data_IF_362180954163
#
_entry.id   IF_362180954163
#
_cell.length_a   1.000
_cell.length_b   1.000
_cell.length_c   1.000
_cell.angle_alpha   90.00
_cell.angle_beta   90.00
_cell.angle_gamma   90.00
#
_symmetry.space_group_name_H-M   'P 1'
#
loop_
_entity.id
_entity.type
_entity.pdbx_description
1 polymer ?
#
# COMPACT_ATOMS: atom_id res chain seq x y z
N UNK A 1 47.15 6.94 -30.96
CA UNK A 1 47.44 5.31 -31.38
C UNK A 1 46.80 4.15 -30.00
N UNK A 2 46.20 3.20 -30.85
CA UNK A 2 45.11 1.98 -30.77
C UNK A 2 43.34 2.16 -30.42
N UNK A 3 42.84 2.63 -31.60
CA UNK A 3 42.44 1.34 -32.16
C UNK A 3 41.38 1.01 -31.70
N UNK A 4 40.00 0.81 -31.47
CA UNK A 4 39.10 0.60 -32.39
C UNK A 4 38.82 -1.01 -32.37
N UNK A 5 38.48 -1.53 -32.02
CA UNK A 5 37.32 -3.19 -32.39
C UNK A 5 36.67 -3.65 -31.27
N UNK A 6 35.11 -2.97 -32.04
CA UNK A 6 34.20 -4.28 -31.89
C UNK A 6 33.25 -3.46 -32.70
N UNK A 7 32.83 -3.56 -34.04
CA UNK A 7 32.11 -3.69 -34.61
C UNK A 7 31.63 -5.07 -35.56
N UNK A 8 30.59 -5.98 -35.89
CA UNK A 8 29.97 -6.63 -36.65
C UNK A 8 30.64 -8.58 -35.79
N UNK A 9 29.93 -9.13 -35.37
CA UNK A 9 28.77 -9.90 -35.78
C UNK A 9 29.25 -11.07 -36.73
N UNK A 10 29.21 -12.41 -35.99
CA UNK A 10 28.39 -13.95 -36.77
C UNK A 10 27.96 -14.48 -35.55
N UNK A 11 26.40 -14.95 -35.52
CA UNK A 11 25.98 -15.82 -35.98
C UNK A 11 26.08 -16.96 -35.25
N UNK A 12 25.28 -17.82 -34.84
CA UNK A 12 23.80 -18.92 -35.04
C UNK A 12 22.96 -18.64 -33.93
N UNK A 13 21.88 -17.68 -33.65
CA UNK A 13 20.67 -18.34 -32.55
C UNK A 13 19.89 -17.05 -32.58
N UNK A 14 18.97 -17.29 -33.49
CA UNK A 14 17.23 -16.20 -33.42
C UNK A 14 17.28 -14.95 -33.25
N UNK A 15 17.69 -13.93 -33.92
CA UNK A 15 16.41 -13.25 -34.39
C UNK A 15 14.58 -13.19 -33.33
N UNK A 16 15.05 -12.17 -32.77
CA UNK A 16 14.38 -10.64 -33.08
C UNK A 16 14.55 -10.09 -31.35
N UNK A 17 14.41 -8.59 -31.79
CA UNK A 17 14.26 -8.17 -31.15
C UNK A 17 13.20 -7.78 -30.50
N UNK A 18 13.37 -8.47 -28.97
CA UNK A 18 12.46 -8.76 -27.80
C UNK A 18 12.53 -7.34 -27.34
N UNK A 19 11.85 -6.35 -27.16
CA UNK A 19 12.07 -4.97 -26.13
C UNK A 19 10.95 -5.79 -25.12
N UNK A 20 11.86 -6.43 -23.80
CA UNK A 20 11.42 -6.87 -22.56
C UNK A 20 10.72 -5.74 -21.74
N UNK A 21 9.38 -5.60 -22.61
CA UNK A 21 8.78 -4.51 -21.56
C UNK A 21 8.40 -5.23 -19.89
N UNK A 22 9.18 -4.79 -19.12
CA UNK A 22 8.24 -5.33 -17.91
C UNK A 22 7.97 -3.90 -16.79
N UNK A 23 7.47 -3.98 -15.96
CA UNK A 23 6.10 -2.93 -15.58
C UNK A 23 6.52 -3.16 -14.15
N UNK A 24 6.57 -2.04 -13.20
CA UNK A 24 6.44 -1.70 -11.67
C UNK A 24 4.85 -2.20 -11.52
N UNK A 25 4.18 -2.84 -11.06
CA UNK A 25 2.68 -3.24 -10.67
C UNK A 25 3.07 -2.43 -9.16
N UNK A 26 2.13 -1.42 -8.68
CA UNK A 26 1.71 -1.01 -7.51
C UNK A 26 0.73 -1.96 -6.55
N UNK A 27 1.28 -2.12 -5.74
CA UNK A 27 0.92 -3.03 -4.38
C UNK A 27 -0.53 -3.03 -4.16
N UNK A 28 -1.47 -4.52 -5.07
CA UNK A 28 -3.00 -4.39 -4.74
C UNK A 28 -3.23 -4.45 -3.56
N UNK A 29 -4.56 -3.54 -2.84
CA UNK A 29 -4.80 -3.78 -1.74
C UNK A 29 -6.12 -4.81 -2.34
N UNK A 30 -7.11 -5.48 -1.09
CA UNK A 30 -8.00 -5.95 -1.42
C UNK A 30 -8.88 -4.63 -2.74
N UNK A 31 -10.05 -6.02 -3.27
CA UNK A 31 -10.88 -5.38 -4.18
C UNK A 31 -12.14 -4.44 -3.20
N UNK A 32 -12.06 -3.70 -3.26
CA UNK A 32 -13.19 -3.04 -2.32
C UNK A 32 -13.13 -1.37 -2.12
N UNK A 33 -12.26 -0.60 -3.01
CA UNK A 33 -12.79 0.38 -2.60
C UNK A 33 -11.45 1.26 -1.63
N UNK A 34 -10.29 0.39 -0.81
CA UNK A 34 -9.08 0.88 -0.58
C UNK A 34 -8.70 1.77 -1.09
N UNK A 35 -8.42 3.05 0.20
CA UNK A 35 -6.95 3.59 -0.46
C UNK A 35 -5.59 3.27 0.13
N UNK A 36 -4.33 3.52 -0.97
CA UNK A 36 -3.19 2.98 -0.17
C UNK A 36 -2.11 4.26 0.34
N UNK A 37 -1.51 4.14 1.13
CA UNK A 37 -0.16 4.86 1.28
C UNK A 37 0.95 4.01 2.02
N UNK A 38 2.11 3.82 1.46
CA UNK A 38 3.32 3.38 2.03
C UNK A 38 3.18 1.61 1.90
N UNK A 39 2.54 1.28 1.31
CA UNK A 39 2.39 -0.33 0.87
C UNK A 39 0.96 -0.75 2.17
N UNK A 40 0.28 0.38 2.93
CA UNK A 40 -0.48 0.04 3.72
C UNK A 40 -1.91 0.58 2.85
N UNK A 41 -2.64 -0.77 3.24
CA UNK A 41 -4.06 -0.21 2.67
C UNK A 41 -5.01 0.37 3.29
N UNK A 42 -5.80 1.48 3.46
CA UNK A 42 -6.89 2.02 4.38
C UNK A 42 -8.10 1.80 3.85
N UNK A 43 -9.19 1.24 4.55
CA UNK A 43 -10.43 1.50 4.33
C UNK A 43 -11.93 2.40 5.18
N UNK A 44 -12.22 3.02 5.35
CA UNK A 44 -13.40 3.35 5.94
C UNK A 44 -14.71 2.35 5.67
N UNK A 45 -15.24 2.28 7.12
CA UNK A 45 -16.15 1.28 7.19
C UNK A 45 -17.27 2.38 7.67
N UNK A 46 -18.62 2.87 7.44
CA UNK A 46 -19.70 3.50 8.02
C UNK A 46 -20.73 2.89 8.93
N UNK A 47 -20.05 1.92 9.01
CA UNK A 47 -20.76 0.57 10.21
C UNK A 47 -20.00 1.57 11.54
N UNK A 48 -21.42 1.42 12.41
CA UNK A 48 -21.04 1.87 13.95
C UNK A 48 -20.98 0.92 14.46
N UNK A 49 -19.67 0.59 15.69
CA UNK A 49 -19.58 -0.97 16.25
C UNK A 49 -18.30 -0.30 17.16
N UNK A 50 -19.04 -1.38 18.96
CA UNK A 50 -18.02 -0.73 19.62
C UNK A 50 -16.58 -1.08 19.15
N UNK A 51 -15.18 -0.67 20.07
CA UNK A 51 -14.09 -0.56 19.36
C UNK A 51 -13.92 -2.04 19.53
N UNK A 52 -13.71 -2.98 19.83
CA UNK A 52 -13.95 -4.44 19.69
C UNK A 52 -14.16 -4.93 19.05
N UNK A 53 -15.14 -4.75 18.41
CA UNK A 53 -15.93 -5.14 17.81
C UNK A 53 -15.60 -4.83 15.66
N UNK A 54 -15.31 -2.99 16.26
CA UNK A 54 -14.31 -3.14 14.58
C UNK A 54 -13.43 -3.46 14.56
N UNK A 55 -12.53 -3.46 15.34
CA UNK A 55 -11.12 -4.38 15.33
C UNK A 55 -11.44 -6.00 14.51
N UNK A 56 -12.84 -6.44 15.19
CA UNK A 56 -12.93 -8.03 14.62
C UNK A 56 -13.33 -8.07 13.33
N UNK A 57 -13.97 -6.66 12.70
CA UNK A 57 -14.54 -6.77 11.57
C UNK A 57 -13.26 -5.89 10.79
N UNK A 58 -12.44 -5.46 11.52
CA UNK A 58 -10.90 -5.38 10.31
C UNK A 58 -10.25 -6.58 10.18
N UNK A 59 -10.52 -7.52 10.83
CA UNK A 59 -9.29 -8.60 10.97
C UNK A 59 -10.50 -9.11 9.94
N UNK A 60 -11.05 -9.13 9.44
CA UNK A 60 -11.80 -10.15 8.52
C UNK A 60 -10.86 -9.91 7.30
N UNK A 61 -10.19 -9.16 6.68
CA UNK A 61 -9.42 -8.47 5.75
C UNK A 61 -7.76 -8.76 6.00
N UNK A 62 -7.45 -9.13 4.93
CA UNK A 62 -5.90 -9.96 4.74
C UNK A 62 -4.89 -9.27 6.04
N UNK A 63 -4.66 -9.74 6.72
CA UNK A 63 -3.69 -9.40 7.91
C UNK A 63 -4.32 -7.13 8.23
N UNK A 64 -5.60 -7.38 8.70
CA UNK A 64 -6.30 -6.27 8.30
C UNK A 64 -6.61 -6.15 10.09
N UNK A 65 -6.68 -4.53 10.35
CA UNK A 65 -6.78 -4.10 12.02
C UNK A 65 -7.22 -2.73 11.65
N UNK A 66 -7.68 -1.55 12.93
CA UNK A 66 -7.71 -0.77 13.41
C UNK A 66 -6.53 0.08 13.10
N UNK A 67 -7.05 0.85 12.11
CA UNK A 67 -5.95 1.74 11.51
C UNK A 67 -4.93 2.14 12.34
N UNK A 68 -3.17 2.00 12.43
CA UNK A 68 -2.17 2.62 12.82
C UNK A 68 -1.93 4.11 12.01
N UNK A 69 -2.43 5.24 12.56
CA UNK A 69 -1.70 6.57 12.28
C UNK A 69 -0.63 7.16 12.76
N UNK A 70 0.38 6.88 12.55
CA UNK A 70 1.51 6.67 13.00
C UNK A 70 2.23 8.56 12.71
N UNK A 71 2.09 9.36 11.76
CA UNK A 71 2.65 10.35 11.22
C UNK A 71 1.36 11.30 10.90
N UNK A 72 1.88 12.61 10.55
CA UNK A 72 0.87 13.82 10.21
C UNK A 72 0.91 13.26 8.32
N UNK A 73 1.93 13.00 8.07
CA UNK A 73 1.12 12.22 6.30
C UNK A 73 0.16 11.32 6.65
N UNK A 74 0.19 10.34 7.27
CA UNK A 74 -0.74 9.31 7.47
C UNK A 74 -2.10 10.05 7.81
N UNK A 75 -2.38 10.36 8.58
CA UNK A 75 -3.10 11.23 9.40
C UNK A 75 -3.75 12.57 8.29
N UNK A 76 -3.21 13.25 7.52
CA UNK A 76 -3.90 14.14 6.54
C UNK A 76 -4.50 13.13 5.02
N UNK A 77 -3.61 11.78 5.21
CA UNK A 77 -4.08 11.28 4.08
C UNK A 77 -5.18 10.43 4.05
N UNK A 78 -5.73 9.76 5.34
CA UNK A 78 -6.80 9.26 5.74
C UNK A 78 -7.91 10.37 6.09
N UNK A 79 -7.56 11.56 6.31
CA UNK A 79 -8.76 12.52 6.68
C UNK A 79 -9.27 13.21 4.65
N UNK A 80 -7.97 13.07 3.72
CA UNK A 80 -8.37 13.47 2.58
C UNK A 80 -8.91 12.89 1.52
N UNK A 81 -8.25 11.45 1.76
CA UNK A 81 -8.11 10.82 0.63
C UNK A 81 -9.26 9.77 0.76
N UNK A 82 -9.03 8.74 2.18
CA UNK A 82 -10.18 7.77 2.87
C UNK A 82 -11.20 8.99 2.91
N UNK A 83 -11.33 9.74 3.56
CA UNK A 83 -11.92 10.73 3.78
C UNK A 83 -13.56 9.98 4.93
N UNK A 84 -13.17 9.66 5.78
CA UNK A 84 -14.17 9.81 6.86
C UNK A 84 -14.79 10.23 7.31
N UNK A 85 -16.11 10.23 7.04
CA UNK A 85 -17.64 10.88 7.51
C UNK A 85 -17.61 10.95 9.32
N UNK A 86 -17.46 12.02 9.68
CA UNK A 86 -17.77 12.17 11.07
C UNK A 86 -16.52 11.42 11.94
N UNK A 87 -17.02 11.81 13.26
CA UNK A 87 -15.75 10.71 14.29
C UNK A 87 -15.99 9.47 13.74
N UNK A 88 -14.60 8.69 14.07
CA UNK A 88 -14.95 7.29 13.88
C UNK A 88 -13.17 6.37 14.87
N UNK A 89 -13.36 5.62 14.82
CA UNK A 89 -12.12 4.55 15.45
C UNK A 89 -10.97 4.33 14.85
N UNK A 90 -9.51 4.45 15.76
CA UNK A 90 -7.82 3.91 15.20
C UNK A 90 -7.96 3.25 16.38
N UNK A 91 -7.07 2.37 15.74
CA UNK A 91 -6.10 1.25 16.45
C UNK A 91 -5.29 1.72 17.63
N UNK A 92 -4.97 2.80 18.10
CA UNK A 92 -4.78 3.45 19.49
C UNK A 92 -5.55 2.95 20.62
N UNK A 93 -5.31 2.64 21.68
CA UNK A 93 -5.67 2.67 23.06
C UNK A 93 -4.95 3.52 24.09
N UNK A 94 -5.56 3.52 25.22
CA UNK A 94 -4.79 4.10 26.55
C UNK A 94 -5.14 3.46 27.56
N UNK A 95 -4.77 2.08 28.01
CA UNK A 95 -4.80 1.40 29.10
C UNK A 95 -4.17 2.18 29.89
N UNK A 96 -4.71 1.57 31.11
CA UNK A 96 -3.78 2.43 32.62
C UNK A 96 -2.62 3.50 31.90
N UNK A 97 -3.62 4.66 31.32
CA UNK A 97 -2.83 6.06 31.03
C UNK A 97 -1.64 6.16 29.90
N UNK A 98 -1.37 4.82 29.55
CA UNK A 98 -0.53 4.25 28.69
C UNK A 98 -0.70 4.31 27.24
N UNK A 99 -0.78 5.17 26.16
CA UNK A 99 -0.96 5.06 24.61
C UNK A 99 -0.24 3.77 24.04
N UNK A 100 -0.83 3.10 23.62
CA UNK A 100 -0.66 1.51 23.08
C UNK A 100 -1.33 1.56 22.00
N UNK A 101 -0.94 1.28 20.60
CA UNK A 101 -1.05 0.73 19.24
C UNK A 101 -1.64 -0.70 18.97
N UNK A 102 -2.45 -1.06 18.34
CA UNK A 102 -3.10 -2.51 18.36
C UNK A 102 -2.01 -3.17 17.57
N UNK A 103 -0.37 -2.46 17.10
CA UNK A 103 0.33 -3.67 16.58
C UNK A 103 0.88 -4.31 17.87
N UNK A 104 1.22 -2.89 18.41
CA UNK A 104 2.31 -3.29 19.96
C UNK A 104 2.93 -2.71 19.49
N UNK A 105 3.58 -1.45 18.48
CA UNK A 105 4.29 -0.51 18.14
C UNK A 105 4.49 0.43 19.22
N UNK A 106 5.61 1.33 18.93
CA UNK A 106 6.32 2.59 20.07
C UNK A 106 5.02 3.62 19.33
N UNK A 107 4.57 4.23 20.22
CA UNK A 107 4.04 5.08 20.22
C UNK A 107 4.47 6.65 19.79
N UNK A 108 5.02 6.74 18.83
CA UNK A 108 6.46 8.08 18.48
C UNK A 108 5.84 9.48 18.16
N UNK A 109 4.50 9.39 17.21
CA UNK A 109 3.54 10.61 17.35
C UNK A 109 2.23 10.68 17.21
N UNK A 110 1.42 11.09 18.15
CA UNK A 110 0.07 12.00 18.27
C UNK A 110 -0.18 12.90 17.92
N UNK A 111 -2.11 12.69 17.23
CA UNK A 111 -2.96 13.96 17.45
C UNK A 111 -3.67 14.29 18.44
N UNK A 112 -3.17 14.12 19.38
CA UNK A 112 -4.21 14.56 20.57
C UNK A 112 -5.00 15.95 20.40
N UNK A 113 -6.31 15.71 20.65
CA UNK A 113 -7.10 17.14 20.38
C UNK A 113 -6.59 18.30 21.80
N UNK A 114 -7.35 19.06 21.93
CA UNK A 114 -7.53 20.45 22.73
C UNK A 114 -7.95 19.50 24.48
N UNK A 115 -6.89 19.15 25.64
CA UNK A 115 -7.50 18.71 26.78
C UNK A 115 -7.75 17.77 26.49
N UNK A 116 -6.87 16.62 25.45
CA UNK A 116 -6.74 15.03 25.66
C UNK A 116 -6.05 14.54 25.83
N UNK A 117 -5.31 13.50 26.17
CA UNK A 117 -6.34 12.57 26.73
C UNK A 117 -7.15 13.04 27.92
N UNK A 118 -8.68 12.56 27.75
CA UNK A 118 -9.09 12.45 28.97
C UNK A 118 -9.45 11.76 29.76
N UNK A 119 -8.76 11.24 31.19
CA UNK A 119 -8.61 10.21 31.76
C UNK A 119 -10.11 9.56 32.16
N UNK A 120 -11.28 10.56 32.69
CA UNK A 120 -12.33 9.92 32.51
C UNK A 120 -13.57 9.48 31.06
N UNK A 121 -12.75 9.47 30.64
CA UNK A 121 -13.49 9.60 29.10
C UNK A 121 -13.63 7.81 28.62
N UNK A 122 -12.68 7.18 29.13
CA UNK A 122 -12.27 5.87 28.54
C UNK A 122 -10.76 4.98 28.29
N UNK A 123 -10.72 4.33 27.56
CA UNK A 123 -9.46 4.13 26.96
C UNK A 123 -9.59 3.46 25.63
N UNK A 124 -10.55 4.12 25.08
CA UNK A 124 -10.32 4.21 23.56
C UNK A 124 -10.35 5.06 22.88
N UNK A 125 -9.61 5.47 21.66
CA UNK A 125 -9.31 6.51 21.14
C UNK A 125 -10.29 6.53 19.46
N UNK A 126 -10.79 7.56 19.56
CA UNK A 126 -11.70 8.27 18.29
C UNK A 126 -10.85 9.38 17.82
N UNK A 127 -11.14 9.69 16.63
CA UNK A 127 -10.64 10.67 15.38
C UNK A 127 -11.94 11.20 15.50
N UNK A 128 -11.54 12.49 15.92
CA UNK A 128 -12.72 13.65 15.25
C UNK A 128 -12.77 14.65 13.92
N UNK A 129 -14.18 14.79 13.22
CA UNK A 129 -14.04 15.92 12.13
C UNK A 129 -13.54 17.46 12.05
N UNK A 130 -12.35 17.10 13.22
CA UNK A 130 -11.39 18.41 12.98
C UNK A 130 -10.45 18.77 12.45
N UNK A 131 -10.17 19.53 11.34
CA UNK A 131 -9.06 19.86 10.70
C UNK A 131 -7.97 20.06 11.81
N UNK A 132 -7.39 18.84 11.98
CA UNK A 132 -5.84 18.62 12.25
C UNK A 132 -6.15 18.80 14.20
N UNK A 133 -5.52 17.67 14.72
CA UNK A 133 -5.40 17.56 16.22
C UNK A 133 -6.86 17.42 16.43
N UNK A 134 -7.49 15.92 16.50
CA UNK A 134 -8.66 15.54 16.52
C UNK A 134 -8.31 14.12 17.49
N UNK A 135 -7.91 13.63 17.76
CA UNK A 135 -8.04 12.66 18.57
C UNK A 135 -8.53 12.67 20.46
N UNK A 136 -9.64 11.97 20.40
CA UNK A 136 -10.04 12.26 21.80
C UNK A 136 -10.38 10.59 22.19
N UNK A 137 -9.96 10.47 23.92
CA UNK A 137 -10.33 9.50 24.29
C UNK A 137 -12.14 9.14 24.55
N UNK A 138 -12.23 7.69 24.23
CA UNK A 138 -13.95 7.71 24.57
C UNK A 138 -14.21 6.54 25.01
N UNK A 139 -15.42 5.98 25.23
CA UNK A 139 -15.92 4.90 25.84
C UNK A 139 -16.13 3.62 25.12
N UNK A 140 -15.13 2.69 25.08
CA UNK A 140 -14.86 1.80 24.41
C UNK A 140 -16.36 0.52 23.92
N UNK A 141 -17.37 0.89 24.29
CA UNK A 141 -18.94 0.35 24.06
C UNK A 141 -19.32 1.36 23.37
N UNK A 142 -18.73 2.67 23.13
CA UNK A 142 -19.44 3.83 21.77
C UNK A 142 -19.38 3.28 20.85
N UNK A 143 -20.77 3.09 19.86
CA UNK A 143 -20.62 2.96 18.59
C UNK A 143 -20.39 4.42 17.37
N UNK A 144 -18.91 3.88 16.97
CA UNK A 144 -18.81 4.61 15.70
C UNK A 144 -18.47 4.10 14.73
N UNK A 145 -18.31 4.92 13.45
CA UNK A 145 -17.37 4.41 12.19
C UNK A 145 -16.02 3.85 12.62
N UNK A 146 -15.67 3.25 11.71
CA UNK A 146 -14.21 3.28 12.17
C UNK A 146 -13.45 3.10 10.41
N UNK A 147 -11.75 3.23 10.51
CA UNK A 147 -10.68 2.90 9.32
C UNK A 147 -9.72 1.58 9.95
N UNK A 148 -9.92 0.87 8.77
CA UNK A 148 -9.35 -0.32 8.55
C UNK A 148 -7.86 0.17 7.99
N UNK A 149 -6.77 -0.46 8.47
CA UNK A 149 -5.40 -0.83 8.16
C UNK A 149 -5.56 -2.59 7.32
N UNK A 150 -4.82 -2.53 6.17
CA UNK A 150 -4.22 -3.88 5.92
C UNK A 150 -3.11 -4.00 5.30
N UNK A 151 -1.80 -4.73 5.83
CA UNK A 151 -0.88 -4.61 4.74
C UNK A 151 -1.45 -4.97 3.46
N UNK A 152 -0.57 -4.23 2.50
CA UNK A 152 -0.75 -4.24 0.93
C UNK A 152 -0.07 -5.19 0.76
N UNK A 153 -0.28 -6.02 -0.14
CA UNK A 153 0.31 -7.69 -0.11
C UNK A 153 1.78 -7.91 -0.63
N UNK A 154 1.95 -7.91 0.03
CA UNK A 154 3.83 -7.35 -0.33
C UNK A 154 4.72 -8.49 -0.45
N UNK A 155 4.23 -9.25 -1.62
CA UNK A 155 4.83 -10.36 -2.12
C UNK A 155 3.73 -10.88 -3.24
N UNK A 156 2.77 -10.70 -3.45
CA UNK A 156 1.63 -10.97 -4.74
C UNK A 156 1.86 -10.33 -5.51
N UNK A 157 2.64 -9.76 -6.67
CA UNK A 157 2.37 -9.05 -7.83
C UNK A 157 0.44 -9.15 -8.10
N UNK A 158 0.48 -8.21 -8.57
CA UNK A 158 -1.18 -8.80 -9.14
C UNK A 158 -1.40 -9.75 -10.27
N UNK A 159 -2.80 -10.29 -10.86
CA UNK A 159 -2.95 -11.44 -11.84
C UNK A 159 -1.96 -11.17 -12.72
N UNK A 160 -1.52 -11.70 -13.59
CA UNK A 160 -0.69 -11.68 -14.23
C UNK A 160 0.76 -11.09 -13.97
N UNK A 161 1.02 -10.86 -12.68
CA UNK A 161 2.71 -10.18 -12.70
C UNK A 161 3.19 -10.95 -11.51
N UNK A 162 4.77 -11.08 -12.25
CA UNK A 162 5.60 -12.26 -11.57
C UNK A 162 6.32 -11.06 -10.45
N UNK A 163 6.65 -11.59 -9.22
CA UNK A 163 7.43 -11.39 -8.19
C UNK A 163 9.04 -11.72 -8.23
N UNK A 164 10.16 -10.67 -8.47
CA UNK A 164 11.10 -10.64 -8.24
C UNK A 164 11.44 -9.39 -7.06
N UNK A 165 12.68 -10.09 -5.71
CA UNK A 165 12.26 -9.00 -4.86
C UNK A 165 11.52 -8.45 -4.40
N UNK A 166 11.30 -6.80 -4.07
CA UNK A 166 10.31 -6.24 -3.75
C UNK A 166 9.55 -5.80 -5.12
N UNK A 167 9.93 -5.72 -6.48
CA UNK A 167 9.36 -5.46 -7.44
C UNK A 167 7.74 -6.64 -8.04
N UNK A 168 7.81 -6.45 -8.88
CA UNK A 168 6.68 -6.48 -9.65
C UNK A 168 7.17 -6.45 -10.81
N UNK A 169 6.75 -7.53 -11.93
CA UNK A 169 7.24 -7.52 -13.48
C UNK A 169 5.82 -7.93 -13.94
N UNK A 170 5.25 -7.53 -15.08
CA UNK A 170 4.40 -7.98 -15.94
C UNK A 170 5.14 -7.98 -17.38
N UNK A 171 4.80 -9.63 -18.54
CA UNK A 171 5.25 -9.67 -19.51
C UNK A 171 4.35 -9.02 -20.54
N UNK A 172 3.71 -7.86 -20.86
CA UNK A 172 3.13 -7.65 -21.74
C UNK A 172 3.82 -8.18 -23.55
N UNK A 173 3.63 -9.06 -23.96
CA UNK A 173 3.69 -9.71 -24.89
C UNK A 173 3.72 -11.34 -25.26
N UNK A 174 3.98 -11.86 -24.51
CA UNK A 174 4.07 -13.25 -25.03
C UNK A 174 2.86 -13.85 -24.79
N UNK A 175 1.30 -13.85 -24.38
CA UNK A 175 0.19 -14.65 -24.33
C UNK A 175 -0.75 -14.30 -26.00
N UNK A 176 0.19 -13.02 -26.52
CA UNK A 176 -0.59 -11.94 -27.47
C UNK A 176 -0.10 -12.02 -28.79
N UNK A 177 1.85 -12.25 -29.60
CA UNK A 177 2.02 -12.05 -30.50
C UNK A 177 2.37 -10.71 -30.55
N UNK A 178 1.69 -9.40 -29.57
CA UNK A 178 1.42 -8.40 -29.75
C UNK A 178 2.59 -7.26 -29.75
N UNK A 179 3.59 -7.59 -30.21
CA UNK A 179 4.86 -6.58 -30.07
C UNK A 179 4.27 -4.90 -30.41
N UNK A 180 4.69 -4.30 -28.99
CA UNK A 180 4.57 -2.90 -29.09
C UNK A 180 5.48 -1.94 -29.79
N UNK A 181 5.62 -0.67 -30.17
CA UNK A 181 6.35 0.76 -30.14
C UNK A 181 6.97 0.63 -28.88
N UNK A 182 8.13 1.07 -28.46
CA UNK A 182 9.03 1.47 -27.58
C UNK A 182 7.98 2.23 -26.45
N UNK A 183 7.51 3.19 -27.86
CA UNK A 183 6.25 4.76 -26.92
C UNK A 183 5.23 4.13 -26.63
N UNK A 184 4.46 2.91 -27.27
CA UNK A 184 3.40 2.34 -27.20
C UNK A 184 3.47 1.32 -25.74
N UNK A 185 4.23 0.93 -25.77
CA UNK A 185 4.82 -0.25 -24.69
C UNK A 185 4.84 0.98 -23.11
N UNK A 186 5.86 1.91 -23.17
CA UNK A 186 5.52 2.82 -22.06
C UNK A 186 4.23 3.52 -21.38
N UNK A 187 3.50 3.77 -22.69
CA UNK A 187 2.19 4.37 -22.43
C UNK A 187 1.26 3.30 -21.79
N UNK A 188 1.74 1.95 -22.20
CA UNK A 188 0.68 0.71 -21.51
C UNK A 188 0.86 0.50 -20.51
N UNK A 189 2.44 0.53 -20.09
CA UNK A 189 3.24 0.53 -18.98
C UNK A 189 2.57 1.36 -17.71
N UNK A 190 2.35 2.87 -18.12
CA UNK A 190 1.91 3.73 -18.02
C UNK A 190 0.46 3.50 -17.47
N UNK A 191 -0.35 2.68 -18.24
CA UNK A 191 -1.48 2.55 -18.28
C UNK A 191 -2.18 1.99 -17.10
N UNK A 192 -1.53 1.03 -16.76
CA UNK A 192 -1.40 -0.05 -15.41
C UNK A 192 -0.98 0.54 -14.48
N UNK A 193 -0.41 1.39 -14.14
CA UNK A 193 0.25 2.19 -13.34
C UNK A 193 1.66 1.78 -12.71
N UNK A 194 2.36 1.47 -13.88
CA UNK A 194 3.42 1.15 -13.71
C UNK A 194 4.47 2.19 -14.90
N UNK A 195 5.44 1.47 -14.84
CA UNK A 195 6.16 2.12 -16.19
C UNK A 195 7.65 1.01 -16.69
N UNK A 196 8.10 0.95 -17.94
CA UNK A 196 9.35 0.38 -18.31
C UNK A 196 10.25 0.03 -17.33
N UNK A 197 10.69 -1.38 -17.33
CA UNK A 197 11.43 -1.98 -16.16
C UNK A 197 12.84 -1.57 -16.33
N UNK A 198 13.25 -1.29 -14.92
CA UNK A 198 14.80 -0.60 -15.30
C UNK A 198 15.83 -2.06 -14.62
N UNK A 199 15.89 -2.73 -15.39
CA UNK A 199 16.91 -3.70 -15.09
C UNK A 199 18.58 -3.39 -14.53
N UNK A 200 18.70 -3.21 -13.12
CA UNK A 200 19.88 -2.79 -12.68
C UNK A 200 21.06 -3.68 -12.26
N UNK A 201 20.39 -4.73 -12.37
CA UNK A 201 21.61 -5.92 -11.87
C UNK A 201 21.44 -7.07 -13.19
N UNK A 202 22.56 -7.89 -13.31
CA UNK A 202 23.08 -8.81 -13.73
C UNK A 202 21.97 -10.35 -13.20
N UNK A 203 21.61 -10.25 -12.28
CA UNK A 203 21.03 -11.13 -11.68
C UNK A 203 19.70 -11.01 -12.19
N UNK A 204 19.23 -9.70 -12.01
CA UNK A 204 17.33 -9.11 -12.40
C UNK A 204 17.58 -9.51 -13.65
N UNK A 205 18.46 -9.12 -14.37
CA UNK A 205 18.03 -9.76 -16.10
C UNK A 205 18.72 -10.94 -16.63
N UNK A 206 18.88 -11.67 -15.54
CA UNK A 206 19.15 -13.47 -15.77
C UNK A 206 17.66 -13.86 -15.45
N UNK A 207 16.94 -13.93 -14.36
CA UNK A 207 16.04 -14.72 -13.74
C UNK A 207 14.29 -13.79 -14.27
N UNK A 208 14.75 -12.72 -14.87
CA UNK A 208 13.60 -11.93 -15.91
C UNK A 208 13.55 -12.27 -17.59
N UNK A 209 14.73 -13.20 -17.52
CA UNK A 209 15.28 -13.62 -18.96
C UNK A 209 14.26 -15.17 -19.05
N UNK A 210 14.45 -16.02 -17.75
CA UNK A 210 13.68 -17.42 -17.51
C UNK A 210 12.59 -17.61 -17.67
N UNK A 211 11.46 -16.48 -17.74
CA UNK A 211 9.98 -16.40 -17.45
C UNK A 211 9.31 -16.40 -19.17
N UNK A 212 9.57 -18.15 -19.14
CA UNK A 212 9.16 -18.56 -20.83
C UNK A 212 7.75 -18.86 -20.39
#
# INVERSE_FOLDING_TARGET
MGQLAAMWIFLIGITLSNIITLTFGQNQCEAGGFQHSNNICYHYDATQLEWESAETACNSYSNGQLAVVDSADIAGFIDTTVSPTGDYWIGLTKPNNNDEWITGDAVTWASWGSAQPDSGAGACVRSTDSMQSNWETAGCSELHPFVCEQEGTGGSCGTDWDTYGSSCYLLSGWKSLSSRSWADAQTYCESQGSHLAVVTTSLENTELAVWE
#
